data_IF_778190262108
#
_entry.id   IF_778190262108
#
_cell.length_a   1.000
_cell.length_b   1.000
_cell.length_c   1.000
_cell.angle_alpha   90.00
_cell.angle_beta   90.00
_cell.angle_gamma   90.00
#
_symmetry.space_group_name_H-M   'P 1'
#
loop_
_entity.id
_entity.type
_entity.pdbx_description
1 polymer ?
#
# COMPACT_ATOMS: atom_id res chain seq x y z
N UNK A 1 0.55 15.83 -5.07
CA UNK A 1 1.35 16.08 -3.93
C UNK A 1 1.53 14.57 -3.02
N UNK A 2 2.38 14.25 -3.09
CA UNK A 2 3.06 12.42 -2.27
C UNK A 2 3.06 13.06 -1.06
N UNK A 3 1.97 12.01 0.14
CA UNK A 3 1.66 12.28 1.15
C UNK A 3 3.98 11.65 1.49
N UNK A 4 4.40 12.41 2.80
CA UNK A 4 5.33 12.55 3.52
C UNK A 4 5.71 11.06 3.57
N UNK A 5 4.65 10.36 4.01
CA UNK A 5 5.11 8.80 4.79
C UNK A 5 5.07 7.88 3.41
N UNK A 6 4.42 8.16 2.07
CA UNK A 6 4.88 7.41 0.73
C UNK A 6 6.11 7.11 0.43
N UNK A 7 7.18 7.77 0.76
CA UNK A 7 8.18 7.74 0.34
C UNK A 7 8.94 6.32 1.00
N UNK A 8 8.31 6.74 2.50
CA UNK A 8 9.23 5.77 3.91
C UNK A 8 8.44 4.54 3.58
N UNK A 9 7.08 3.91 3.12
CA UNK A 9 6.51 3.01 3.10
C UNK A 9 6.51 2.49 1.25
N UNK A 10 6.87 3.12 0.15
CA UNK A 10 7.92 2.25 -0.99
C UNK A 10 9.38 2.21 -0.97
N UNK A 11 10.12 2.47 0.09
CA UNK A 11 11.07 2.30 1.01
C UNK A 11 11.26 0.64 1.83
N UNK A 12 10.30 0.56 2.29
CA UNK A 12 9.86 -0.73 2.66
C UNK A 12 9.70 -1.58 2.16
N UNK A 13 8.63 -1.52 1.19
CA UNK A 13 8.55 -2.28 0.06
C UNK A 13 9.52 -2.48 -0.67
N UNK A 14 10.21 -1.75 -1.11
CA UNK A 14 11.78 -2.15 -1.73
C UNK A 14 12.35 -3.06 -1.15
N UNK A 15 12.59 -2.83 0.33
CA UNK A 15 13.70 -3.25 0.98
C UNK A 15 13.07 -4.88 1.48
N UNK A 16 11.81 -4.74 1.92
CA UNK A 16 11.54 -6.35 2.38
C UNK A 16 10.26 -6.79 1.15
N UNK A 17 9.95 -6.28 0.33
CA UNK A 17 9.00 -6.88 -0.74
C UNK A 17 7.74 -7.10 -0.32
N UNK A 18 7.35 -6.61 0.48
CA UNK A 18 6.22 -6.60 1.00
C UNK A 18 6.19 -5.59 2.30
N UNK A 19 4.90 -5.04 2.09
CA UNK A 19 4.29 -3.42 3.27
C UNK A 19 3.17 -4.00 3.66
N UNK A 20 2.52 -4.10 4.85
CA UNK A 20 1.10 -3.53 5.22
C UNK A 20 1.14 -3.15 5.89
N UNK A 21 -0.37 -1.68 5.13
CA UNK A 21 -0.71 -0.60 6.01
C UNK A 21 -2.10 -1.40 6.49
N UNK A 22 -2.77 -1.35 7.73
CA UNK A 22 -3.90 -1.34 8.81
C UNK A 22 -3.86 -0.07 9.44
N UNK A 23 -5.56 -0.19 8.99
CA UNK A 23 -6.05 0.93 9.94
C UNK A 23 -7.55 0.67 10.80
N UNK A 24 -7.51 0.27 12.17
CA UNK A 24 -8.55 0.01 12.80
C UNK A 24 -9.60 0.90 12.87
N UNK A 25 -10.76 0.77 11.90
CA UNK A 25 -12.48 0.95 11.31
C UNK A 25 -13.22 -0.40 11.29
N UNK A 26 -14.00 0.59 12.31
CA UNK A 26 -15.42 -0.55 12.18
C UNK A 26 -15.87 -1.05 10.28
N UNK A 27 -15.91 0.08 9.74
CA UNK A 27 -16.61 -0.36 8.41
C UNK A 27 -15.47 -0.20 7.15
N UNK A 28 -15.18 -0.87 6.10
CA UNK A 28 -14.88 -0.40 4.76
C UNK A 28 -13.47 -1.28 4.99
N UNK A 29 -12.59 -0.47 3.74
CA UNK A 29 -10.75 -1.08 3.99
C UNK A 29 -10.06 -1.47 5.74
N UNK A 30 -9.68 -2.40 5.76
CA UNK A 30 -9.12 -2.69 7.60
C UNK A 30 -7.89 -2.56 7.07
N UNK A 31 -7.48 -3.45 5.65
CA UNK A 31 -5.92 -3.52 5.73
C UNK A 31 -5.72 -3.45 4.01
N UNK A 32 -4.18 -2.97 3.48
CA UNK A 32 -3.74 -2.96 2.57
C UNK A 32 -2.44 -3.89 2.25
N UNK A 33 -2.07 -4.85 1.80
CA UNK A 33 -1.04 -5.37 1.19
C UNK A 33 -0.83 -5.23 -0.25
N UNK A 34 0.97 -4.73 -0.03
CA UNK A 34 1.53 -4.46 -1.24
C UNK A 34 2.61 -5.52 -1.37
N UNK A 35 2.92 -6.34 -2.05
CA UNK A 35 3.80 -7.36 -2.31
C UNK A 35 4.36 -6.96 -3.65
N UNK A 36 5.71 -7.34 -3.81
CA UNK A 36 6.74 -6.68 -4.88
C UNK A 36 7.20 -8.42 -5.27
N UNK A 37 6.32 -8.81 -7.14
CA UNK A 37 6.67 -10.17 -6.88
C UNK A 37 7.17 -10.27 -8.20
N UNK A 38 8.20 -10.27 -9.20
CA UNK A 38 8.81 -10.47 -10.76
C UNK A 38 8.27 -9.65 -11.33
N UNK A 39 8.67 -8.16 -10.77
CA UNK A 39 8.36 -6.87 -11.38
C UNK A 39 7.34 -6.50 -11.50
N UNK A 40 6.42 -6.72 -10.79
CA UNK A 40 5.08 -6.93 -10.72
C UNK A 40 4.38 -6.20 -9.13
N UNK A 41 3.33 -5.65 -8.48
CA UNK A 41 3.02 -5.39 -7.53
C UNK A 41 1.78 -5.73 -7.66
N UNK A 42 1.68 -6.92 -6.56
CA UNK A 42 0.33 -7.23 -5.99
C UNK A 42 -0.41 -6.65 -4.42
N UNK A 43 -1.55 -6.38 -5.04
CA UNK A 43 -2.30 -4.88 -3.85
C UNK A 43 -3.22 -5.96 -3.11
N UNK A 44 -3.37 -6.17 -2.52
CA UNK A 44 -4.42 -6.80 -1.69
C UNK A 44 -5.01 -5.82 -0.38
N UNK A 45 -6.39 -6.35 -0.71
CA UNK A 45 -7.18 -5.07 0.92
C UNK A 45 -8.19 -6.15 1.33
N UNK A 46 -8.38 -5.76 2.68
CA UNK A 46 -9.36 -6.68 3.44
C UNK A 46 -10.70 -5.49 4.07
N UNK A 47 -11.82 -6.39 3.90
CA UNK A 47 -12.30 -7.04 2.67
C UNK A 47 -12.10 -7.37 1.14
N UNK A 48 -11.96 -8.43 1.39
CA UNK A 48 -11.33 -9.00 0.10
C UNK A 48 -11.54 -8.33 -1.32
N UNK A 49 -10.35 -7.79 -1.46
CA UNK A 49 -9.59 -7.14 -2.81
C UNK A 49 -8.64 -7.40 -4.01
N UNK A 50 -8.24 -7.59 -4.66
CA UNK A 50 -6.93 -7.55 -5.61
C UNK A 50 -6.89 -6.74 -6.68
N UNK A 51 -5.76 -6.32 -6.54
CA UNK A 51 -5.26 -5.27 -8.14
C UNK A 51 -3.42 -5.85 -8.24
N UNK A 52 -3.15 -5.53 -9.56
CA UNK A 52 -1.84 -6.12 -10.23
C UNK A 52 -1.30 -4.71 -10.78
N UNK A 53 -0.43 -4.29 -10.24
CA UNK A 53 0.05 -3.37 -10.75
C UNK A 53 1.59 -3.38 -11.12
N UNK A 54 2.07 -2.76 -12.22
CA UNK A 54 2.68 -3.38 -13.48
C UNK A 54 4.32 -2.75 -13.29
N UNK A 55 4.03 -1.10 -12.50
CA UNK A 55 4.99 0.09 -12.00
C UNK A 55 4.66 0.32 -10.90
N UNK A 56 5.97 0.98 -10.07
CA UNK A 56 5.50 1.60 -9.24
C UNK A 56 4.79 2.82 -9.21
N UNK A 57 4.80 3.54 -10.14
CA UNK A 57 3.54 5.02 -10.43
C UNK A 57 1.99 4.43 -10.23
N UNK A 58 2.22 3.10 -10.46
CA UNK A 58 0.26 2.85 -10.24
C UNK A 58 0.54 2.67 -8.70
N UNK A 59 1.45 2.16 -8.32
CA UNK A 59 1.45 2.02 -6.94
C UNK A 59 1.48 3.02 -5.86
N UNK A 60 2.06 3.60 -6.55
CA UNK A 60 2.22 4.77 -5.88
C UNK A 60 0.39 5.89 -5.92
N UNK A 61 0.10 6.23 -7.08
CA UNK A 61 -1.12 6.11 -7.02
C UNK A 61 -2.68 5.56 -6.45
N UNK A 62 -2.44 4.15 -6.50
CA UNK A 62 -3.07 3.51 -5.00
C UNK A 62 -2.99 4.40 -3.73
N UNK A 63 -2.01 3.94 -3.24
CA UNK A 63 -1.47 4.57 -2.31
C UNK A 63 -2.26 5.90 -1.32
N UNK A 64 -1.95 6.77 -2.52
CA UNK A 64 -2.73 8.06 -2.76
C UNK A 64 -3.74 8.22 -2.50
N UNK A 65 -4.44 7.00 -3.28
CA UNK A 65 -6.01 7.07 -3.37
C UNK A 65 -6.44 6.81 -2.04
N UNK A 66 -5.59 6.02 -1.26
CA UNK A 66 -6.08 5.51 0.06
C UNK A 66 -5.42 6.27 1.28
N UNK A 67 -5.13 7.75 1.61
CA UNK A 67 -4.30 8.72 1.96
C UNK A 67 -4.51 8.10 3.20
N UNK A 68 -6.18 8.10 3.77
CA UNK A 68 -5.78 7.21 5.48
C UNK A 68 -5.37 6.61 6.13
N UNK A 69 -5.18 5.27 5.20
CA UNK A 69 -4.33 4.30 5.20
C UNK A 69 -2.06 4.83 5.15
N UNK A 70 -2.00 5.63 4.80
CA UNK A 70 -0.67 6.05 4.88
C UNK A 70 -0.59 7.04 6.26
N UNK A 71 -1.78 7.95 6.57
CA UNK A 71 -1.25 8.60 7.73
C UNK A 71 -1.28 7.61 8.93
N UNK A 72 -2.29 6.51 9.24
CA UNK A 72 -2.37 5.47 9.70
C UNK A 72 -0.60 5.10 10.05
N UNK A 73 -0.23 4.35 9.21
CA UNK A 73 0.77 3.86 8.56
C UNK A 73 2.04 4.57 9.61
N UNK A 74 2.58 3.03 10.40
CA UNK A 74 3.62 3.13 11.39
C UNK A 74 4.58 2.84 11.08
N UNK A 75 6.26 3.05 11.26
CA UNK A 75 7.19 2.36 10.26
C UNK A 75 7.65 1.01 11.40
#
# INVERSE_FOLDING_TARGET
>A
MNHPKTDSILAVLNAHGRVVLRMNRASGFTQITITKSKGRYIIGTVPGGRLIQSSLAGVTLTLESNSMFIEAWKA
#
